data_IF_498421461449
#
_entry.id   IF_498421461449
#
_cell.length_a   1.000
_cell.length_b   1.000
_cell.length_c   1.000
_cell.angle_alpha   90.00
_cell.angle_beta   90.00
_cell.angle_gamma   90.00
#
_symmetry.space_group_name_H-M   'P 1'
#
loop_
_entity.id
_entity.type
_entity.pdbx_description
1 polymer ?
2 polymer ?
3 water ?
#
# COMPACT_ATOMS: atom_id res chain seq x y z
N UNK A 4 -13.57 21.86 -0.74
CA UNK A 4 -15.01 21.51 -1.00
C UNK A 4 -15.27 20.04 -0.69
N UNK A 5 -16.34 19.49 -1.29
CA UNK A 5 -16.86 18.21 -0.82
C UNK A 5 -15.93 17.06 -1.18
N UNK A 6 -15.33 17.06 -2.38
CA UNK A 6 -14.51 15.88 -2.70
C UNK A 6 -13.26 15.79 -1.80
N UNK A 7 -12.68 16.94 -1.47
CA UNK A 7 -11.57 16.92 -0.48
C UNK A 7 -12.02 16.50 0.94
N UNK A 8 -13.20 16.94 1.37
CA UNK A 8 -13.70 16.58 2.69
C UNK A 8 -13.93 15.08 2.75
N UNK A 9 -14.50 14.54 1.68
CA UNK A 9 -14.71 13.08 1.63
C UNK A 9 -13.39 12.32 1.70
N UNK A 10 -12.41 12.78 0.94
CA UNK A 10 -11.15 12.05 0.87
C UNK A 10 -10.42 12.16 2.20
N UNK A 11 -10.43 13.35 2.80
CA UNK A 11 -9.78 13.53 4.13
C UNK A 11 -10.45 12.68 5.21
N UNK A 12 -11.78 12.59 5.18
CA UNK A 12 -12.53 11.68 6.09
C UNK A 12 -12.15 10.18 5.95
N UNK A 13 -12.09 9.70 4.72
CA UNK A 13 -11.67 8.32 4.46
C UNK A 13 -10.25 8.08 4.93
N UNK A 14 -9.34 9.04 4.66
CA UNK A 14 -7.95 8.97 5.10
C UNK A 14 -7.91 8.82 6.64
N UNK A 15 -8.66 9.66 7.35
CA UNK A 15 -8.66 9.61 8.82
C UNK A 15 -9.24 8.29 9.31
N UNK A 16 -10.26 7.79 8.62
CA UNK A 16 -10.84 6.51 9.01
C UNK A 16 -9.81 5.37 8.91
N UNK A 17 -9.05 5.38 7.81
CA UNK A 17 -8.04 4.34 7.59
C UNK A 17 -6.94 4.46 8.61
N UNK A 18 -6.55 5.71 8.94
CA UNK A 18 -5.53 5.95 9.96
C UNK A 18 -5.98 5.43 11.32
N UNK A 19 -7.21 5.72 11.68
CA UNK A 19 -7.71 5.36 13.00
C UNK A 19 -7.76 3.82 13.15
N UNK A 20 -8.21 3.16 12.09
CA UNK A 20 -8.30 1.68 12.13
C UNK A 20 -6.90 1.07 12.26
N UNK A 21 -5.96 1.60 11.50
CA UNK A 21 -4.59 1.08 11.54
C UNK A 21 -4.02 1.26 12.94
N UNK A 22 -4.13 2.48 13.52
CA UNK A 22 -3.56 2.76 14.84
C UNK A 22 -4.14 1.84 15.91
N UNK A 23 -5.46 1.61 15.83
CA UNK A 23 -6.17 0.77 16.83
C UNK A 23 -5.74 -0.70 16.71
N UNK A 24 -5.54 -1.17 15.47
CA UNK A 24 -5.19 -2.58 15.26
C UNK A 24 -3.76 -2.73 15.74
N UNK A 25 -2.91 -1.75 15.43
CA UNK A 25 -1.53 -1.88 15.87
C UNK A 25 -1.37 -1.85 17.40
N UNK A 26 -2.10 -0.96 18.06
CA UNK A 26 -2.14 -0.86 19.50
C UNK A 26 -2.66 -2.15 20.11
N UNK A 27 -3.71 -2.70 19.48
CA UNK A 27 -4.27 -3.95 20.01
C UNK A 27 -3.27 -5.10 19.81
N UNK A 28 -2.56 -5.12 18.69
CA UNK A 28 -1.56 -6.19 18.52
C UNK A 28 -0.49 -6.14 19.61
N UNK A 29 -0.05 -4.93 19.97
CA UNK A 29 0.96 -4.80 21.03
C UNK A 29 0.42 -5.21 22.40
N UNK A 30 -0.85 -4.92 22.61
CA UNK A 30 -1.49 -5.19 23.86
C UNK A 30 -1.89 -6.65 24.03
N UNK A 31 -2.09 -7.37 22.91
CA UNK A 31 -2.65 -8.76 22.95
C UNK A 31 -4.18 -8.86 22.98
N UNK A 32 -4.84 -7.83 22.47
CA UNK A 32 -6.30 -7.79 22.24
C UNK A 32 -6.59 -8.02 20.72
N UNK A 33 -7.79 -8.49 20.36
CA UNK A 33 -8.06 -8.72 18.93
C UNK A 33 -7.83 -7.47 18.11
N UNK A 34 -7.24 -7.66 16.94
CA UNK A 34 -6.88 -6.58 16.02
C UNK A 34 -7.61 -6.84 14.71
N UNK A 35 -8.93 -6.66 14.78
CA UNK A 35 -9.85 -7.06 13.69
C UNK A 35 -10.42 -5.85 12.90
N UNK A 36 -9.91 -4.63 13.16
CA UNK A 36 -10.45 -3.42 12.50
C UNK A 36 -10.25 -3.43 10.98
N UNK A 37 -9.07 -3.84 10.54
CA UNK A 37 -8.81 -3.88 9.10
C UNK A 37 -9.70 -4.88 8.42
N UNK A 38 -9.75 -6.07 8.99
CA UNK A 38 -10.55 -7.10 8.33
C UNK A 38 -12.04 -6.78 8.31
N UNK A 39 -12.55 -6.14 9.37
CA UNK A 39 -13.98 -5.84 9.48
C UNK A 39 -14.39 -4.68 8.53
N UNK A 40 -13.41 -3.92 8.07
CA UNK A 40 -13.70 -2.70 7.31
C UNK A 40 -13.16 -2.72 5.89
N UNK A 41 -12.29 -3.68 5.57
CA UNK A 41 -11.59 -3.65 4.29
C UNK A 41 -12.53 -3.67 3.09
N UNK A 42 -13.61 -4.45 3.15
CA UNK A 42 -14.50 -4.56 1.97
C UNK A 42 -15.18 -3.23 1.69
N UNK A 43 -15.68 -2.60 2.73
CA UNK A 43 -16.31 -1.28 2.60
C UNK A 43 -15.35 -0.21 2.15
N UNK A 44 -14.22 -0.10 2.84
CA UNK A 44 -13.24 0.92 2.51
C UNK A 44 -12.67 0.72 1.10
N UNK A 45 -12.38 -0.53 0.75
CA UNK A 45 -11.83 -0.81 -0.58
C UNK A 45 -12.80 -0.42 -1.71
N UNK A 46 -14.08 -0.65 -1.49
CA UNK A 46 -15.11 -0.21 -2.43
C UNK A 46 -15.06 1.31 -2.65
N UNK A 47 -14.91 2.07 -1.57
CA UNK A 47 -14.77 3.52 -1.69
C UNK A 47 -13.46 3.93 -2.38
N UNK A 48 -12.37 3.27 -2.03
CA UNK A 48 -11.08 3.56 -2.64
C UNK A 48 -11.08 3.32 -4.13
N UNK A 49 -12.05 2.55 -4.61
CA UNK A 49 -12.18 2.26 -6.06
C UNK A 49 -12.93 3.35 -6.86
N UNK A 50 -13.53 4.32 -6.17
CA UNK A 50 -14.35 5.35 -6.82
C UNK A 50 -13.50 6.14 -7.80
N UNK A 51 -13.88 6.14 -9.06
CA UNK A 51 -13.13 6.94 -10.04
C UNK A 51 -13.28 8.44 -9.76
N UNK A 52 -14.43 8.85 -9.22
CA UNK A 52 -14.66 10.28 -8.99
C UNK A 52 -13.79 10.76 -7.80
N UNK A 53 -13.53 9.87 -6.85
CA UNK A 53 -12.72 10.23 -5.67
C UNK A 53 -11.21 10.08 -5.90
N UNK A 54 -10.84 9.41 -6.99
CA UNK A 54 -9.48 8.89 -7.09
C UNK A 54 -8.38 9.94 -7.00
N UNK A 55 -8.52 10.99 -7.80
CA UNK A 55 -7.47 11.99 -7.82
C UNK A 55 -7.34 12.71 -6.49
N UNK A 56 -8.48 13.01 -5.85
CA UNK A 56 -8.47 13.66 -4.54
C UNK A 56 -7.81 12.76 -3.51
N UNK A 57 -8.13 11.46 -3.55
CA UNK A 57 -7.51 10.51 -2.64
C UNK A 57 -5.97 10.48 -2.83
N UNK A 58 -5.51 10.46 -4.08
CA UNK A 58 -4.08 10.38 -4.35
C UNK A 58 -3.42 11.68 -3.89
N UNK A 59 -4.07 12.81 -4.18
CA UNK A 59 -3.59 14.15 -3.80
C UNK A 59 -3.48 14.30 -2.28
N UNK A 60 -4.41 13.66 -1.55
CA UNK A 60 -4.41 13.71 -0.12
C UNK A 60 -3.54 12.65 0.55
N UNK A 61 -2.76 11.93 -0.27
CA UNK A 61 -1.74 10.98 0.29
C UNK A 61 -2.31 9.66 0.76
N UNK A 62 -3.39 9.21 0.13
CA UNK A 62 -4.03 7.98 0.60
C UNK A 62 -3.07 6.78 0.43
N UNK A 63 -2.08 6.89 -0.45
CA UNK A 63 -1.14 5.80 -0.58
C UNK A 63 -0.40 5.52 0.71
N UNK A 64 -0.23 6.55 1.56
CA UNK A 64 0.40 6.35 2.88
C UNK A 64 -0.42 5.39 3.74
N UNK A 65 -1.75 5.54 3.74
CA UNK A 65 -2.63 4.67 4.57
C UNK A 65 -2.73 3.28 3.95
N UNK A 66 -2.79 3.22 2.62
CA UNK A 66 -2.81 1.90 1.95
C UNK A 66 -1.52 1.11 2.31
N UNK A 67 -0.38 1.79 2.17
CA UNK A 67 0.93 1.24 2.58
C UNK A 67 0.88 0.73 4.04
N UNK A 68 0.42 1.59 4.94
CA UNK A 68 0.29 1.20 6.37
C UNK A 68 -0.51 -0.06 6.59
N UNK A 69 -1.65 -0.14 5.95
CA UNK A 69 -2.51 -1.34 6.05
C UNK A 69 -1.83 -2.61 5.51
N UNK A 70 -0.93 -2.46 4.54
CA UNK A 70 -0.20 -3.64 3.96
C UNK A 70 1.05 -4.02 4.75
N UNK A 71 1.51 -3.09 5.57
CA UNK A 71 2.76 -3.29 6.34
C UNK A 71 2.63 -4.33 7.46
N UNK A 72 3.78 -4.90 7.90
CA UNK A 72 3.67 -5.86 9.02
C UNK A 72 3.09 -5.18 10.27
N UNK A 73 2.41 -5.97 11.05
CA UNK A 73 2.05 -5.62 12.42
C UNK A 73 3.30 -5.44 13.33
N UNK A 74 3.14 -4.75 14.50
CA UNK A 74 4.26 -4.60 15.42
C UNK A 74 4.99 -5.89 15.82
N UNK A 75 4.30 -7.02 15.82
CA UNK A 75 4.90 -8.29 16.21
C UNK A 75 5.51 -9.05 15.02
N UNK A 76 5.66 -8.36 13.90
CA UNK A 76 6.24 -8.90 12.63
C UNK A 76 5.27 -9.73 11.80
N UNK A 77 4.08 -9.99 12.33
CA UNK A 77 3.11 -10.76 11.55
C UNK A 77 2.53 -9.94 10.38
N UNK A 78 1.97 -10.61 9.37
CA UNK A 78 1.39 -9.87 8.25
C UNK A 78 -0.14 -9.78 8.39
N UNK A 79 -0.75 -8.73 7.81
CA UNK A 79 -2.21 -8.68 7.83
C UNK A 79 -2.84 -9.83 7.12
N UNK A 80 -4.08 -10.15 7.52
CA UNK A 80 -4.87 -11.21 6.92
C UNK A 80 -4.83 -11.14 5.39
N UNK A 81 -4.70 -12.30 4.76
CA UNK A 81 -4.49 -12.34 3.28
C UNK A 81 -5.68 -11.64 2.55
N UNK A 82 -6.85 -11.59 3.18
CA UNK A 82 -7.98 -10.90 2.50
C UNK A 82 -7.67 -9.41 2.31
N UNK A 83 -7.02 -8.81 3.32
CA UNK A 83 -6.55 -7.44 3.22
C UNK A 83 -5.46 -7.24 2.15
N UNK A 84 -4.50 -8.16 2.16
CA UNK A 84 -3.39 -8.15 1.19
C UNK A 84 -3.96 -8.19 -0.22
N UNK A 85 -4.86 -9.11 -0.47
CA UNK A 85 -5.41 -9.27 -1.83
C UNK A 85 -6.22 -8.05 -2.23
N UNK A 86 -7.09 -7.60 -1.35
CA UNK A 86 -8.03 -6.55 -1.75
C UNK A 86 -7.32 -5.20 -1.98
N UNK A 87 -6.37 -4.88 -1.13
CA UNK A 87 -5.59 -3.62 -1.31
C UNK A 87 -4.71 -3.67 -2.53
N UNK A 88 -4.14 -4.83 -2.89
CA UNK A 88 -3.35 -4.88 -4.12
C UNK A 88 -4.30 -4.68 -5.30
N UNK A 89 -5.51 -5.24 -5.21
CA UNK A 89 -6.52 -5.02 -6.27
C UNK A 89 -6.86 -3.52 -6.43
N UNK A 90 -7.09 -2.85 -5.31
CA UNK A 90 -7.30 -1.39 -5.28
C UNK A 90 -6.16 -0.61 -6.01
N UNK A 91 -4.93 -0.88 -5.59
CA UNK A 91 -3.74 -0.20 -6.15
C UNK A 91 -3.66 -0.37 -7.68
N UNK A 92 -4.05 -1.55 -8.17
CA UNK A 92 -3.95 -1.86 -9.60
C UNK A 92 -4.85 -0.92 -10.41
N UNK A 93 -5.93 -0.46 -9.78
CA UNK A 93 -6.93 0.36 -10.46
C UNK A 93 -6.61 1.84 -10.48
N UNK A 94 -5.60 2.25 -9.72
CA UNK A 94 -5.31 3.68 -9.54
C UNK A 94 -4.28 4.24 -10.53
N UNK A 95 -4.49 5.48 -10.99
CA UNK A 95 -3.55 6.10 -11.93
C UNK A 95 -2.37 6.71 -11.13
N UNK A 96 -1.46 5.82 -10.75
CA UNK A 96 -0.32 6.13 -9.87
C UNK A 96 0.91 6.49 -10.66
N UNK A 97 1.50 7.64 -10.34
CA UNK A 97 2.59 8.15 -11.12
C UNK A 97 3.80 8.33 -10.23
N UNK A 98 4.93 8.68 -10.85
CA UNK A 98 6.19 8.81 -10.11
C UNK A 98 6.08 9.56 -8.77
N UNK A 99 5.46 10.74 -8.79
CA UNK A 99 5.39 11.59 -7.60
C UNK A 99 4.62 10.96 -6.47
N UNK A 100 3.52 10.27 -6.80
CA UNK A 100 2.76 9.52 -5.80
C UNK A 100 3.60 8.44 -5.12
N UNK A 101 4.42 7.74 -5.93
CA UNK A 101 5.25 6.63 -5.43
C UNK A 101 6.41 7.15 -4.57
N UNK A 102 7.05 8.23 -5.01
CA UNK A 102 8.22 8.74 -4.27
C UNK A 102 7.76 9.22 -2.90
N UNK A 103 6.67 9.96 -2.85
CA UNK A 103 6.24 10.54 -1.56
C UNK A 103 5.67 9.55 -0.54
N UNK A 104 5.00 8.52 -1.06
CA UNK A 104 4.35 7.52 -0.23
C UNK A 104 5.23 6.36 0.16
N UNK A 105 6.16 5.94 -0.71
CA UNK A 105 6.94 4.68 -0.47
C UNK A 105 6.15 3.40 -0.53
N UNK A 106 4.94 3.49 -1.08
CA UNK A 106 4.10 2.27 -1.18
C UNK A 106 4.75 1.20 -2.06
N UNK A 107 5.57 1.63 -3.05
CA UNK A 107 6.35 0.67 -3.80
C UNK A 107 7.20 -0.27 -2.96
N UNK A 108 7.66 0.20 -1.81
CA UNK A 108 8.58 -0.59 -0.99
C UNK A 108 7.86 -1.77 -0.38
N UNK A 109 6.64 -1.56 0.10
CA UNK A 109 5.87 -2.71 0.66
C UNK A 109 5.37 -3.64 -0.44
N UNK A 110 4.96 -3.07 -1.57
CA UNK A 110 4.54 -3.93 -2.69
C UNK A 110 5.73 -4.75 -3.20
N UNK A 111 6.92 -4.11 -3.27
CA UNK A 111 8.12 -4.82 -3.65
C UNK A 111 8.35 -6.00 -2.69
N UNK A 112 8.17 -5.76 -1.38
CA UNK A 112 8.37 -6.84 -0.44
C UNK A 112 7.38 -7.99 -0.70
N UNK A 113 6.13 -7.67 -1.01
CA UNK A 113 5.15 -8.69 -1.28
C UNK A 113 5.61 -9.56 -2.45
N UNK A 114 6.23 -8.92 -3.44
CA UNK A 114 6.65 -9.62 -4.67
C UNK A 114 7.80 -10.60 -4.42
N UNK A 115 8.49 -10.45 -3.28
CA UNK A 115 9.68 -11.29 -3.01
C UNK A 115 9.56 -12.14 -1.74
N UNK A 116 8.49 -11.94 -0.99
CA UNK A 116 8.32 -12.58 0.32
C UNK A 116 8.09 -14.09 0.15
N UNK A 117 9.03 -14.94 0.66
CA UNK A 117 8.83 -16.39 0.44
C UNK A 117 7.61 -16.99 1.14
N UNK A 118 7.20 -16.37 2.23
CA UNK A 118 6.00 -16.78 2.95
C UNK A 118 4.69 -16.43 2.24
N UNK A 119 4.75 -15.56 1.23
CA UNK A 119 3.54 -15.08 0.58
C UNK A 119 2.87 -16.16 -0.34
N UNK A 120 1.55 -16.11 -0.51
CA UNK A 120 0.90 -17.02 -1.46
C UNK A 120 1.43 -16.70 -2.85
N UNK A 121 1.53 -17.74 -3.67
CA UNK A 121 1.96 -17.57 -5.06
C UNK A 121 1.11 -16.52 -5.78
N UNK A 122 -0.21 -16.54 -5.55
CA UNK A 122 -1.13 -15.58 -6.17
C UNK A 122 -0.86 -14.13 -5.79
N UNK A 123 -0.71 -13.85 -4.50
CA UNK A 123 -0.42 -12.48 -4.03
C UNK A 123 0.97 -12.04 -4.55
N UNK A 124 1.96 -12.92 -4.45
CA UNK A 124 3.28 -12.60 -5.03
C UNK A 124 3.19 -12.22 -6.51
N UNK A 125 2.46 -13.02 -7.30
CA UNK A 125 2.28 -12.70 -8.71
C UNK A 125 1.54 -11.37 -8.88
N UNK A 126 0.52 -11.10 -8.07
CA UNK A 126 -0.18 -9.78 -8.13
C UNK A 126 0.77 -8.62 -7.85
N UNK A 127 1.59 -8.77 -6.81
CA UNK A 127 2.54 -7.73 -6.44
C UNK A 127 3.59 -7.54 -7.56
N UNK A 128 4.07 -8.63 -8.11
CA UNK A 128 5.08 -8.57 -9.19
C UNK A 128 4.53 -7.76 -10.35
N UNK A 129 3.27 -8.03 -10.71
CA UNK A 129 2.68 -7.32 -11.85
C UNK A 129 2.53 -5.81 -11.56
N UNK A 130 2.19 -5.49 -10.31
CA UNK A 130 2.06 -4.11 -9.91
C UNK A 130 3.45 -3.43 -9.93
N UNK A 131 4.49 -4.11 -9.45
CA UNK A 131 5.86 -3.56 -9.53
C UNK A 131 6.21 -3.34 -10.99
N UNK A 132 5.90 -4.30 -11.86
CA UNK A 132 6.27 -4.12 -13.26
C UNK A 132 5.50 -2.96 -13.89
N UNK A 133 4.25 -2.74 -13.49
CA UNK A 133 3.46 -1.61 -14.00
C UNK A 133 4.08 -0.28 -13.57
N UNK A 134 4.35 -0.17 -12.29
CA UNK A 134 4.95 1.06 -11.72
C UNK A 134 6.37 1.31 -12.20
N UNK A 135 7.09 0.24 -12.56
CA UNK A 135 8.45 0.44 -13.15
C UNK A 135 8.42 1.29 -14.42
N UNK A 136 7.32 1.22 -15.17
CA UNK A 136 7.15 2.11 -16.30
C UNK A 136 7.27 3.58 -15.95
N UNK A 137 6.88 3.96 -14.73
CA UNK A 137 6.98 5.37 -14.28
C UNK A 137 8.43 5.80 -14.16
N UNK A 138 9.32 4.84 -13.99
CA UNK A 138 10.76 5.18 -14.12
C UNK A 138 11.18 5.63 -15.52
N UNK A 139 10.55 5.05 -16.55
CA UNK A 139 10.99 5.28 -17.92
C UNK A 139 10.07 6.21 -18.71
N UNK A 140 9.19 6.92 -17.99
CA UNK A 140 8.19 7.84 -18.60
C UNK A 140 6.98 7.11 -19.17
N UNK B 15 19.42 6.58 -23.17
CA UNK B 15 18.98 6.56 -21.73
C UNK B 15 20.18 6.46 -20.79
N UNK B 16 20.19 7.20 -19.68
CA UNK B 16 21.23 6.98 -18.65
C UNK B 16 20.67 6.02 -17.65
N UNK B 17 21.06 4.74 -17.74
CA UNK B 17 20.46 3.74 -16.84
C UNK B 17 20.85 3.96 -15.38
N UNK B 18 22.02 4.56 -15.12
CA UNK B 18 22.37 4.84 -13.73
C UNK B 18 21.33 5.75 -13.08
N UNK B 19 20.91 6.76 -13.82
CA UNK B 19 19.92 7.68 -13.28
C UNK B 19 18.53 7.07 -13.18
N UNK B 20 18.16 6.25 -14.17
CA UNK B 20 16.92 5.50 -14.05
C UNK B 20 16.95 4.59 -12.80
N UNK B 21 18.10 3.93 -12.54
CA UNK B 21 18.20 3.06 -11.35
C UNK B 21 18.02 3.86 -10.08
N UNK B 22 18.58 5.07 -10.06
CA UNK B 22 18.49 5.89 -8.86
C UNK B 22 17.01 6.24 -8.60
N UNK B 23 16.24 6.45 -9.67
CA UNK B 23 14.81 6.75 -9.51
C UNK B 23 14.07 5.50 -9.07
N UNK B 24 14.47 4.36 -9.66
CA UNK B 24 13.95 3.03 -9.26
C UNK B 24 14.18 2.81 -7.75
N UNK B 25 15.38 3.14 -7.27
CA UNK B 25 15.62 3.04 -5.81
C UNK B 25 14.78 4.03 -4.98
N UNK B 26 14.49 5.22 -5.52
CA UNK B 26 13.69 6.18 -4.73
C UNK B 26 12.29 5.60 -4.49
N UNK B 27 11.80 4.91 -5.51
CA UNK B 27 10.49 4.26 -5.49
C UNK B 27 10.41 2.96 -4.68
N UNK B 28 11.30 2.03 -4.98
CA UNK B 28 11.15 0.64 -4.51
C UNK B 28 12.10 0.29 -3.38
N UNK B 29 13.06 1.17 -3.17
CA UNK B 29 14.18 1.03 -2.25
C UNK B 29 14.97 -0.15 -2.75
N UNK B 30 15.65 -0.83 -1.84
CA UNK B 30 16.54 -1.92 -2.22
C UNK B 30 16.16 -3.30 -1.73
N UNK B 31 14.90 -3.50 -1.35
CA UNK B 31 14.44 -4.80 -0.82
C UNK B 31 14.83 -5.08 0.63
N UNK B 32 15.36 -4.07 1.32
CA UNK B 32 15.84 -4.27 2.67
C UNK B 32 14.80 -3.90 3.68
N UNK B 33 13.91 -3.02 3.27
CA UNK B 33 12.96 -2.32 4.14
C UNK B 33 12.24 -3.24 5.13
N UNK B 34 11.74 -4.37 4.64
CA UNK B 34 10.97 -5.33 5.44
C UNK B 34 11.65 -6.69 5.65
N UNK B 35 12.93 -6.80 5.35
CA UNK B 35 13.62 -8.08 5.48
C UNK B 35 13.51 -8.59 6.92
N UNK B 36 13.38 -7.65 7.85
CA UNK B 36 13.40 -7.99 9.27
C UNK B 36 12.28 -8.99 9.59
N UNK B 37 11.27 -9.03 8.73
CA UNK B 37 10.09 -9.90 8.85
C UNK B 37 10.44 -11.37 8.73
N UNK B 38 11.43 -11.64 7.90
CA UNK B 38 11.95 -12.97 7.68
C UNK B 38 13.14 -13.13 8.63
#
# INVERSE_FOLDING_TARGET
MDPGTVLEISRSLKKRMQDILKKDNANNLEGRPATGKIENVEEISDILMSKALQESLLDEGILDEIKGWLEPLPDKSMPNIKIRKRLLDVLKTMKIHKEHLVTSGVGKIVYFYSINPKESKEVRASAKALVQKWTNEVFKPEGGD
GSHMREISEESISSIDYGDRDSLFFEIFGTGEEYRYVLESDP
#
